data_IF_642807548892
#
_entry.id   IF_642807548892
#
_cell.length_a   1.000
_cell.length_b   1.000
_cell.length_c   1.000
_cell.angle_alpha   90.00
_cell.angle_beta   90.00
_cell.angle_gamma   90.00
#
_symmetry.space_group_name_H-M   'P 1'
#
loop_
_entity.id
_entity.type
_entity.pdbx_description
1 polymer ?
#
# COMPACT_ATOMS: atom_id res chain seq x y z
N UNK A 1 24.68 9.20 -10.18
CA UNK A 1 24.18 7.35 -9.94
C UNK A 1 23.53 7.47 -8.68
N UNK A 2 21.44 7.82 -8.43
CA UNK A 2 21.39 8.35 -7.47
C UNK A 2 21.06 7.91 -6.23
N UNK A 3 22.02 7.92 -5.70
CA UNK A 3 21.97 7.41 -4.36
C UNK A 3 21.21 6.62 -3.52
N UNK A 4 21.30 5.90 -2.99
CA UNK A 4 20.07 5.59 -1.69
C UNK A 4 18.63 5.60 -1.58
N UNK A 5 18.16 4.94 -2.35
CA UNK A 5 16.96 3.87 -2.44
C UNK A 5 17.28 2.61 -1.20
N UNK A 6 17.18 3.43 0.19
CA UNK A 6 17.19 2.39 1.22
C UNK A 6 15.83 1.21 0.31
N UNK A 7 16.34 0.15 0.14
CA UNK A 7 15.42 -1.09 0.12
C UNK A 7 14.15 -1.00 0.61
N UNK A 8 13.48 -0.60 0.12
CA UNK A 8 12.11 -0.02 0.88
C UNK A 8 11.25 -1.03 1.36
N UNK A 9 11.38 -1.63 2.45
CA UNK A 9 11.43 -2.44 3.69
C UNK A 9 9.98 -1.72 4.34
N UNK A 10 9.08 -2.24 3.94
CA UNK A 10 7.96 -1.95 4.39
C UNK A 10 7.13 -3.08 5.66
N UNK A 11 6.02 -3.02 6.09
CA UNK A 11 4.75 -3.55 6.65
C UNK A 11 3.71 -3.93 5.25
N UNK A 12 3.69 -4.74 5.01
CA UNK A 12 2.65 -5.42 4.11
C UNK A 12 1.05 -5.60 4.90
N UNK A 13 0.36 -5.36 4.40
CA UNK A 13 -1.17 -5.76 4.88
C UNK A 13 -2.04 -6.03 4.50
N UNK A 14 -3.12 -7.18 3.83
CA UNK A 14 -3.86 -7.64 3.75
C UNK A 14 -5.05 -6.84 4.09
N UNK A 15 -5.46 -6.31 2.99
CA UNK A 15 -7.20 -5.66 3.40
C UNK A 15 -8.30 -7.00 2.60
N UNK A 16 -8.86 -7.07 3.46
CA UNK A 16 -10.14 -8.23 3.72
C UNK A 16 -11.38 -7.73 2.96
N UNK A 17 -11.77 -6.43 2.87
CA UNK A 17 -13.16 -5.79 2.45
C UNK A 17 -12.89 -5.07 1.44
N UNK A 18 -11.49 -5.16 0.71
CA UNK A 18 -10.46 -4.34 -0.57
C UNK A 18 -10.41 -5.81 -0.96
N UNK A 19 -10.35 -7.15 -0.88
CA UNK A 19 -10.02 -8.44 -1.52
C UNK A 19 -8.55 -8.21 -2.10
N UNK A 20 -7.84 -7.49 -1.35
CA UNK A 20 -6.50 -7.62 -1.39
C UNK A 20 -5.57 -8.76 -0.80
N UNK A 21 -5.88 -9.96 -0.80
CA UNK A 21 -5.24 -11.07 -0.16
C UNK A 21 -4.32 -11.98 -1.36
N UNK A 22 -3.56 -12.66 -1.13
CA UNK A 22 -2.96 -13.58 -1.62
C UNK A 22 -1.18 -12.71 -2.52
N UNK A 23 -1.22 -12.02 -2.25
CA UNK A 23 0.31 -11.56 -2.58
C UNK A 23 -0.38 -9.70 -3.72
N UNK A 24 -1.30 -9.48 -3.37
CA UNK A 24 -2.23 -8.04 -3.43
C UNK A 24 -1.89 -7.87 -1.88
N UNK A 25 -1.64 -6.45 -2.01
CA UNK A 25 -1.56 -5.44 -0.18
C UNK A 25 -1.24 -4.07 -0.40
N UNK A 26 -1.33 -3.75 0.69
CA UNK A 26 -0.73 -2.02 0.84
C UNK A 26 0.08 -2.28 2.13
N UNK A 27 1.09 -1.36 2.16
CA UNK A 27 2.07 0.02 3.31
C UNK A 27 1.22 0.22 4.14
N UNK A 28 2.11 0.31 5.01
CA UNK A 28 1.20 0.71 6.53
C UNK A 28 0.57 2.08 6.41
N UNK A 29 1.05 2.94 5.33
CA UNK A 29 0.75 4.51 5.25
C UNK A 29 -1.16 3.74 4.89
N UNK A 30 -1.11 3.03 3.82
CA UNK A 30 -2.08 3.11 2.82
C UNK A 30 -3.07 2.23 3.79
N UNK A 31 -2.58 1.40 4.77
CA UNK A 31 -3.61 0.82 5.55
C UNK A 31 -3.85 1.61 6.42
N UNK A 32 -3.29 2.48 7.33
CA UNK A 32 -4.12 3.48 7.87
C UNK A 32 -4.72 4.79 7.24
N UNK A 33 -4.32 5.22 5.88
CA UNK A 33 -4.98 6.41 5.37
C UNK A 33 -6.14 5.74 4.13
N UNK A 34 -5.79 4.99 3.16
CA UNK A 34 -6.76 4.85 2.33
C UNK A 34 -7.81 3.62 2.60
N UNK A 35 -7.39 2.56 3.81
CA UNK A 35 -7.97 1.61 4.27
C UNK A 35 -8.06 1.61 5.55
N UNK A 36 -8.41 3.28 5.66
CA UNK A 36 -9.01 3.43 7.53
C UNK A 36 -10.73 2.55 7.35
N UNK A 37 -10.46 2.29 8.53
CA UNK A 37 -11.62 1.45 8.63
C UNK A 37 -11.96 -0.13 7.98
N UNK A 38 -11.04 -0.41 7.41
CA UNK A 38 -11.78 -1.44 6.46
C UNK A 38 -10.98 -3.13 7.44
N UNK A 39 -11.84 -4.05 6.98
CA UNK A 39 -10.61 -5.12 7.71
C UNK A 39 -9.25 -5.41 7.15
N UNK A 40 -8.41 -5.18 7.86
CA UNK A 40 -7.08 -5.07 8.20
C UNK A 40 -6.58 -6.39 8.70
N UNK A 41 -5.25 -6.97 7.93
CA UNK A 41 -4.67 -8.22 8.33
C UNK A 41 -3.07 -7.72 8.34
N UNK A 42 -2.32 -8.26 9.43
CA UNK A 42 -0.99 -7.88 8.66
C UNK A 42 -0.40 -9.71 8.00
N UNK A 43 0.56 -9.23 7.09
CA UNK A 43 1.10 -9.83 6.27
C UNK A 43 2.68 -10.35 6.50
N UNK A 44 2.98 -9.21 6.09
CA UNK A 44 4.55 -9.21 6.43
C UNK A 44 5.38 -8.23 6.66
N UNK A 45 6.67 -8.48 6.75
CA UNK A 45 7.42 -7.03 6.96
C UNK A 45 8.61 -7.16 5.81
N UNK A 46 9.18 -6.66 4.91
CA UNK A 46 9.83 -6.90 3.85
C UNK A 46 9.62 -6.18 2.57
N UNK A 47 10.96 -6.47 1.61
CA UNK A 47 10.54 -5.22 0.54
C UNK A 47 9.30 -5.66 -0.67
N UNK A 48 8.44 -5.39 -1.11
CA UNK A 48 7.27 -5.22 -1.21
C UNK A 48 6.53 -3.76 -2.20
N UNK A 49 5.35 -3.71 -3.21
CA UNK A 49 5.46 -2.53 -3.75
C UNK A 49 3.74 -2.14 -3.12
N UNK A 50 3.18 -1.30 -3.21
CA UNK A 50 1.99 -1.04 -2.78
C UNK A 50 0.75 -0.96 -3.45
N UNK A 51 -0.55 -2.14 -3.75
CA UNK A 51 -1.42 -2.05 -4.81
C UNK A 51 -2.11 -1.77 -4.59
N UNK A 52 -2.03 -0.31 -3.48
CA UNK A 52 -3.52 0.29 -3.16
C UNK A 52 -4.12 1.67 -4.67
N UNK A 53 -2.72 1.96 -5.51
CA UNK A 53 -3.18 2.75 -6.35
C UNK A 53 -3.22 2.11 -7.85
N UNK A 54 -3.11 0.50 -7.74
CA UNK A 54 -3.34 0.11 -8.95
C UNK A 54 -5.23 -0.35 -9.22
N UNK A 55 -5.83 0.43 -8.78
CA UNK A 55 -6.97 -0.03 -9.10
C UNK A 55 -8.24 -0.09 -10.13
N UNK A 56 -7.96 -0.50 -10.94
CA UNK A 56 -9.07 0.13 -12.65
C UNK A 56 -10.32 0.73 -12.67
N UNK A 57 -10.65 0.56 -11.32
CA UNK A 57 -12.24 1.08 -11.46
C UNK A 57 -12.30 2.73 -11.18
N UNK A 58 -11.39 3.66 -11.03
CA UNK A 58 -10.99 4.78 -11.38
C UNK A 58 -11.77 5.31 -9.67
N UNK A 59 -11.81 4.81 -9.18
CA UNK A 59 -12.16 4.89 -7.64
C UNK A 59 -10.58 5.33 -7.14
N UNK A 60 -10.57 6.53 -6.98
CA UNK A 60 -9.20 7.31 -6.98
C UNK A 60 -8.68 7.25 -5.45
N UNK A 61 -8.00 6.24 -4.98
CA UNK A 61 -7.31 6.44 -3.63
C UNK A 61 -6.31 7.76 -3.67
N UNK A 62 -7.80 9.02 -3.18
CA UNK A 62 -7.04 10.14 -3.13
C UNK A 62 -6.15 10.86 -2.05
N UNK A 63 -6.40 9.99 -1.17
CA UNK A 63 -5.80 10.39 0.14
C UNK A 63 -4.57 10.32 0.47
N UNK A 64 -3.71 9.58 -0.05
CA UNK A 64 -2.37 8.59 -0.37
C UNK A 64 -1.45 9.16 -1.56
N UNK A 65 -2.22 9.26 -2.64
CA UNK A 65 -1.47 9.51 -3.96
C UNK A 65 -1.33 11.33 -4.17
N UNK A 66 -2.30 11.85 -3.47
CA UNK A 66 -2.49 13.24 -3.85
C UNK A 66 -1.62 13.84 -2.40
N UNK A 67 -1.10 13.36 -1.63
CA UNK A 67 0.45 14.23 -0.78
C UNK A 67 1.72 13.10 -0.91
N UNK A 68 1.70 12.47 -1.95
CA UNK A 68 2.72 11.77 -2.10
C UNK A 68 3.52 10.64 -0.83
N UNK A 69 2.42 10.22 -0.02
CA UNK A 69 2.93 10.01 1.24
C UNK A 69 3.11 8.16 1.12
N UNK A 70 3.08 7.64 0.28
CA UNK A 70 2.93 6.55 -0.39
C UNK A 70 4.33 6.40 -1.10
N UNK A 71 5.81 6.23 -0.70
CA UNK A 71 7.14 5.59 -1.65
C UNK A 71 7.08 4.07 -2.06
N UNK A 72 6.03 3.56 -2.35
CA UNK A 72 5.52 2.55 -2.59
C UNK A 72 4.94 1.88 -3.73
N UNK A 73 4.33 3.59 -4.46
CA UNK A 73 3.76 3.31 -5.42
C UNK A 73 4.66 3.04 -6.68
N UNK A 74 4.49 1.90 -7.54
CA UNK A 74 5.19 1.98 -9.17
C UNK A 74 4.14 1.99 -9.84
#
# INVERSE_FOLDING_TARGET
IHESALVRISSLYHCHTCKMVDGVGVCTVCAKVCHKDHEISYAKYGSFFCDCGAKEDGSLCSNCCSYNLCPLHQ
#
